data_IF_024979014903
#
_entry.id   IF_024979014903
#
_cell.length_a   1.000
_cell.length_b   1.000
_cell.length_c   1.000
_cell.angle_alpha   90.00
_cell.angle_beta   90.00
_cell.angle_gamma   90.00
#
_symmetry.space_group_name_H-M   'P 1'
#
loop_
_entity.id
_entity.type
_entity.pdbx_description
1 polymer ?
#
# COMPACT_ATOMS: atom_id res chain seq x y z
N UNK A 1 9.07 -30.39 22.59
CA UNK A 1 8.30 -31.11 22.50
C UNK A 1 7.16 -29.97 21.21
N UNK A 2 7.80 -30.43 20.36
CA UNK A 2 7.15 -29.53 19.10
C UNK A 2 5.61 -29.75 18.63
N UNK A 3 4.93 -28.57 18.53
CA UNK A 3 3.33 -28.86 18.31
C UNK A 3 3.00 -28.23 16.94
N UNK A 4 3.64 -28.75 15.95
CA UNK A 4 3.61 -27.33 15.05
C UNK A 4 4.23 -28.03 13.29
N UNK A 5 3.71 -29.02 13.33
CA UNK A 5 3.27 -30.14 11.97
C UNK A 5 1.88 -30.51 11.80
N UNK A 6 1.82 -30.39 10.50
CA UNK A 6 0.37 -31.12 10.28
C UNK A 6 -0.58 -29.68 9.68
N UNK A 7 -0.59 -28.88 8.97
CA UNK A 7 -1.97 -28.61 8.41
C UNK A 7 -0.99 -28.46 6.75
N UNK A 8 -0.74 -29.05 5.85
CA UNK A 8 -0.41 -29.57 4.55
C UNK A 8 -1.98 -30.79 4.05
N UNK A 9 -2.15 -30.22 3.19
CA UNK A 9 -2.91 -30.11 1.96
C UNK A 9 -4.49 -30.06 1.70
N UNK A 10 -4.48 -28.77 0.70
CA UNK A 10 -5.67 -28.48 -0.11
C UNK A 10 -5.46 -28.40 -1.06
N UNK A 11 -4.72 -29.43 -1.99
CA UNK A 11 -5.07 -29.08 -3.53
C UNK A 11 -6.49 -28.70 -4.13
N UNK A 12 -6.41 -27.65 -4.81
CA UNK A 12 -7.35 -26.82 -5.12
C UNK A 12 -6.63 -26.87 -6.69
N UNK A 13 -7.42 -27.60 -7.45
CA UNK A 13 -7.30 -27.42 -9.11
C UNK A 13 -7.00 -26.17 -10.04
N UNK A 14 -5.91 -26.24 -10.87
CA UNK A 14 -5.65 -24.77 -11.10
C UNK A 14 -6.27 -25.71 -12.91
N UNK A 15 -7.01 -25.10 -13.24
CA UNK A 15 -7.24 -25.39 -14.54
C UNK A 15 -8.56 -24.46 -14.63
N UNK A 16 -7.77 -23.07 -14.99
CA UNK A 16 -8.23 -22.03 -15.53
C UNK A 16 -7.23 -21.07 -16.12
N UNK A 17 -7.04 -21.19 -17.31
CA UNK A 17 -6.52 -20.23 -18.49
C UNK A 17 -5.66 -19.31 -17.91
N UNK A 18 -4.20 -19.68 -17.71
CA UNK A 18 -3.54 -18.89 -17.79
C UNK A 18 -3.18 -18.37 -19.30
N UNK A 19 -3.61 -17.67 -19.80
CA UNK A 19 -3.36 -16.55 -20.76
C UNK A 19 -1.92 -15.89 -20.48
N UNK A 20 -0.95 -16.54 -20.90
CA UNK A 20 0.64 -15.60 -20.50
C UNK A 20 0.54 -14.36 -21.25
N UNK A 21 0.50 -13.55 -20.66
CA UNK A 21 0.90 -11.83 -21.07
C UNK A 21 1.90 -12.05 -20.85
N UNK A 22 2.83 -11.21 -21.75
CA UNK A 22 4.24 -10.97 -21.58
C UNK A 22 4.29 -10.16 -20.55
N UNK A 23 5.85 -10.55 -19.92
CA UNK A 23 6.15 -9.57 -18.67
C UNK A 23 5.63 -8.58 -18.62
N UNK A 24 5.87 -7.47 -20.07
CA UNK A 24 5.79 -6.05 -20.36
C UNK A 24 4.32 -5.87 -20.21
N UNK A 25 3.35 -6.34 -21.14
CA UNK A 25 2.32 -6.23 -20.81
C UNK A 25 1.45 -6.47 -19.65
N UNK A 26 1.86 -7.14 -18.78
CA UNK A 26 1.30 -7.34 -17.52
C UNK A 26 2.18 -6.37 -16.65
N UNK A 27 3.37 -6.02 -16.66
CA UNK A 27 3.76 -4.81 -16.09
C UNK A 27 3.01 -3.30 -16.77
N UNK A 28 2.77 -2.78 -17.94
CA UNK A 28 1.87 -1.97 -17.81
C UNK A 28 0.74 -2.08 -17.31
N UNK A 29 -0.37 -3.02 -17.31
CA UNK A 29 -1.26 -3.47 -16.63
C UNK A 29 -1.28 -3.01 -14.73
N UNK A 30 0.01 -2.98 -14.77
CA UNK A 30 -0.02 -2.81 -13.08
C UNK A 30 0.55 -1.63 -12.64
N UNK A 31 1.18 -0.70 -13.86
CA UNK A 31 1.11 0.56 -13.91
C UNK A 31 0.03 1.37 -13.82
N UNK A 32 -1.46 1.25 -15.00
CA UNK A 32 -2.33 1.50 -15.07
C UNK A 32 -3.04 1.24 -14.11
N UNK A 33 -3.01 0.35 -13.44
CA UNK A 33 -3.93 0.38 -12.18
C UNK A 33 -3.38 1.01 -11.19
N UNK A 34 -1.91 1.34 -11.14
CA UNK A 34 -1.55 1.81 -9.86
C UNK A 34 -1.98 3.47 -10.17
N UNK A 35 -1.80 4.18 -10.92
CA UNK A 35 -1.92 5.73 -11.41
C UNK A 35 -3.39 5.28 -11.59
N UNK A 36 -4.31 4.63 -11.69
CA UNK A 36 -5.76 5.38 -12.02
C UNK A 36 -6.07 4.77 -10.11
N UNK A 37 -5.59 4.31 -8.97
CA UNK A 37 -5.94 4.17 -7.85
C UNK A 37 -5.42 5.54 -7.38
N UNK A 38 -4.51 6.00 -7.71
CA UNK A 38 -3.45 7.32 -7.24
C UNK A 38 -4.54 8.31 -7.59
N UNK A 39 -4.86 7.99 -8.67
CA UNK A 39 -5.98 9.61 -8.95
C UNK A 39 -7.33 9.56 -8.17
N UNK A 40 -7.55 8.43 -7.78
CA UNK A 40 -8.97 7.79 -6.98
C UNK A 40 -8.73 8.26 -5.89
N UNK A 41 -7.70 7.94 -5.18
CA UNK A 41 -7.38 8.32 -3.54
C UNK A 41 -7.49 9.86 -3.63
N UNK A 42 -6.81 10.87 -4.36
CA UNK A 42 -6.65 11.73 -3.97
C UNK A 42 -8.11 12.64 -4.08
N UNK A 43 -8.80 12.50 -4.73
CA UNK A 43 -10.34 12.60 -5.16
C UNK A 43 -11.52 11.75 -3.82
N UNK A 44 -11.24 10.63 -3.77
CA UNK A 44 -11.71 9.84 -2.55
C UNK A 44 -11.90 9.07 -1.28
N UNK A 45 -10.27 9.26 -1.17
CA UNK A 45 -9.85 9.03 -0.18
C UNK A 45 -9.06 10.02 0.60
N UNK A 46 -8.18 11.22 0.73
CA UNK A 46 -7.71 12.12 0.76
C UNK A 46 -8.49 12.88 1.41
N UNK A 47 -9.54 13.09 1.21
CA UNK A 47 -10.61 14.03 1.92
C UNK A 47 -10.97 13.43 2.95
N UNK A 48 -11.11 12.70 3.24
CA UNK A 48 -11.98 11.35 4.37
C UNK A 48 -10.76 11.10 5.40
N UNK A 49 -9.51 10.84 4.67
CA UNK A 49 -8.07 10.23 5.65
C UNK A 49 -7.61 12.10 6.54
N UNK A 50 -7.62 12.99 5.78
CA UNK A 50 -7.20 14.39 6.00
C UNK A 50 -8.25 15.17 6.57
N UNK A 51 -9.68 14.70 6.94
CA UNK A 51 -10.91 15.06 7.44
C UNK A 51 -10.78 16.55 6.69
N UNK A 52 -10.97 16.88 5.32
CA UNK A 52 -10.78 17.94 4.71
C UNK A 52 -12.45 18.16 3.94
N UNK A 53 -12.80 19.28 3.43
CA UNK A 53 -14.41 18.95 2.57
C UNK A 53 -13.65 19.20 1.11
N UNK A 54 -13.02 19.42 0.48
CA UNK A 54 -12.35 19.26 -0.71
C UNK A 54 -10.69 19.19 -0.42
N UNK A 55 -10.55 18.41 -1.68
CA UNK A 55 -9.03 17.75 -2.28
C UNK A 55 -8.48 19.54 -2.41
N UNK A 56 -8.70 20.37 -2.69
CA UNK A 56 -8.41 22.03 -3.21
C UNK A 56 -7.72 22.73 -1.15
N UNK A 57 -8.07 21.89 -0.30
CA UNK A 57 -7.45 22.17 0.43
C UNK A 57 -6.31 21.61 0.80
N UNK A 58 -5.66 20.75 -0.07
CA UNK A 58 -4.76 19.71 0.07
C UNK A 58 -3.71 20.07 -0.33
N UNK A 59 -2.24 20.75 0.13
CA UNK A 59 -1.21 20.15 -1.51
C UNK A 59 -1.04 19.01 -1.54
N UNK A 60 -0.72 18.61 -2.83
CA UNK A 60 -0.38 16.96 -2.84
C UNK A 60 0.58 16.94 -3.72
N UNK A 61 1.88 16.51 -3.25
CA UNK A 61 2.90 16.58 -4.57
C UNK A 61 3.43 15.29 -4.47
N UNK A 62 3.67 14.78 -6.17
CA UNK A 62 3.77 13.45 -6.40
C UNK A 62 5.33 13.43 -5.93
N UNK A 63 6.37 12.20 -5.77
CA UNK A 63 7.34 11.91 -5.20
C UNK A 63 8.60 11.56 -6.63
N UNK A 64 7.40 10.75 -7.49
CA UNK A 64 7.93 9.92 -8.47
C UNK A 64 9.10 9.92 -9.42
N UNK A 65 10.20 9.37 -9.65
CA UNK A 65 11.20 9.66 -10.45
C UNK A 65 11.34 9.36 -11.24
N UNK A 66 10.01 9.38 -12.53
CA UNK A 66 9.73 9.53 -13.68
C UNK A 66 10.06 11.01 -14.34
N UNK A 67 9.77 12.36 -13.05
CA UNK A 67 10.36 13.56 -13.38
C UNK A 67 11.92 13.76 -13.81
N UNK A 68 12.01 13.95 -14.92
CA UNK A 68 13.46 14.33 -15.41
C UNK A 68 13.82 15.36 -14.15
N UNK A 69 13.16 16.53 -13.97
CA UNK A 69 13.23 17.33 -13.36
C UNK A 69 13.28 17.34 -11.89
N UNK A 70 12.65 16.36 -11.45
CA UNK A 70 12.77 16.12 -9.74
C UNK A 70 13.97 16.51 -9.42
N UNK A 71 14.19 16.80 -8.02
CA UNK A 71 14.86 17.28 -7.50
C UNK A 71 15.44 15.82 -6.70
N UNK A 72 16.95 15.84 -6.91
CA UNK A 72 17.46 14.79 -5.65
C UNK A 72 16.97 14.24 -4.07
N UNK A 73 16.21 15.17 -3.68
CA UNK A 73 15.51 14.44 -2.32
C UNK A 73 14.21 14.23 -2.85
N UNK A 74 13.69 14.05 -3.79
CA UNK A 74 12.44 13.76 -4.24
C UNK A 74 12.74 12.24 -4.46
N UNK A 75 13.40 11.95 -5.65
CA UNK A 75 14.06 10.80 -6.20
C UNK A 75 14.71 10.06 -5.07
N UNK A 76 14.90 10.53 -3.43
CA UNK A 76 15.35 9.83 -2.87
C UNK A 76 14.28 9.41 -2.17
N UNK A 77 13.19 9.95 -2.13
CA UNK A 77 12.34 9.42 -1.05
C UNK A 77 11.07 8.49 -1.95
N UNK A 78 10.93 8.38 -3.23
CA UNK A 78 10.45 7.27 -3.91
C UNK A 78 11.37 6.49 -3.90
N UNK A 79 12.72 6.34 -4.30
CA UNK A 79 13.46 5.13 -4.59
C UNK A 79 13.89 4.58 -3.68
N UNK A 80 14.13 5.27 -2.19
CA UNK A 80 14.50 4.67 -0.85
C UNK A 80 13.94 4.70 0.24
N UNK A 81 13.00 5.19 -0.03
CA UNK A 81 11.76 5.17 0.98
C UNK A 81 10.47 5.36 0.68
N UNK A 82 10.19 4.37 -0.75
CA UNK A 82 8.79 4.23 -0.86
C UNK A 82 7.94 5.12 -1.14
N UNK A 83 8.28 6.50 -0.80
CA UNK A 83 6.88 7.59 -0.84
C UNK A 83 6.25 7.74 -2.34
N UNK A 84 5.01 8.00 -2.16
CA UNK A 84 4.34 8.30 -3.72
C UNK A 84 3.94 9.64 -3.27
N UNK A 85 3.55 10.25 -2.27
CA UNK A 85 3.44 11.61 -2.55
C UNK A 85 3.36 11.90 -0.77
N UNK A 86 4.08 13.22 -0.99
CA UNK A 86 3.72 14.00 0.29
C UNK A 86 2.74 15.33 -0.01
N UNK A 87 1.57 14.94 1.27
CA UNK A 87 0.49 15.10 1.42
C UNK A 87 0.73 16.58 2.32
N UNK A 88 0.51 17.74 2.01
CA UNK A 88 0.30 18.96 3.02
C UNK A 88 -0.81 19.86 3.82
N UNK A 89 -1.59 19.46 4.85
CA UNK A 89 -2.38 20.28 5.30
C UNK A 89 -2.49 21.48 5.94
N UNK A 90 -2.96 22.82 5.49
CA UNK A 90 -3.07 24.58 5.72
C UNK A 90 -3.68 24.65 7.27
N UNK A 91 -3.26 24.20 8.44
CA UNK A 91 -4.20 24.76 9.67
C UNK A 91 -4.48 25.98 9.74
N UNK A 92 -5.71 25.93 9.87
CA UNK A 92 -6.89 27.10 9.95
C UNK A 92 -6.71 27.55 11.74
N UNK A 93 -6.44 27.06 12.67
CA UNK A 93 -6.23 26.70 13.76
C UNK A 93 -4.69 27.79 14.06
N UNK A 94 -3.89 27.04 13.58
CA UNK A 94 -2.52 27.58 13.62
C UNK A 94 -1.80 28.08 12.56
N UNK A 95 -2.22 28.76 11.91
CA UNK A 95 -1.55 29.52 10.64
C UNK A 95 0.01 29.65 10.20
N UNK A 96 0.42 30.34 11.57
CA UNK A 96 2.48 30.13 11.94
C UNK A 96 2.91 28.66 11.02
N UNK A 97 2.15 27.50 11.88
CA UNK A 97 2.37 26.22 10.96
C UNK A 97 1.97 25.87 9.91
N UNK A 98 0.92 26.80 9.27
CA UNK A 98 0.82 26.47 7.93
C UNK A 98 1.76 26.44 7.28
N UNK A 99 3.33 27.59 7.53
CA UNK A 99 4.46 27.69 6.66
C UNK A 99 5.22 26.36 6.55
N UNK A 100 5.21 25.81 7.88
CA UNK A 100 6.10 24.76 8.34
C UNK A 100 5.65 23.50 8.33
N UNK A 101 3.90 23.44 7.77
CA UNK A 101 3.38 22.36 7.14
C UNK A 101 3.42 20.87 8.20
N UNK A 102 2.07 20.80 8.64
CA UNK A 102 2.05 19.16 8.84
C UNK A 102 2.37 18.33 7.24
N UNK A 103 3.21 17.99 7.09
CA UNK A 103 3.94 16.98 6.01
C UNK A 103 3.13 15.59 6.33
N UNK A 104 2.38 14.59 5.79
CA UNK A 104 2.18 13.45 5.65
C UNK A 104 2.68 12.79 4.31
N UNK A 105 4.05 11.60 5.08
CA UNK A 105 4.23 11.05 3.91
C UNK A 105 3.54 9.77 3.08
N UNK A 106 2.81 9.70 2.58
CA UNK A 106 2.02 8.70 1.83
C UNK A 106 2.85 7.91 1.48
N UNK A 107 2.42 6.19 1.45
CA UNK A 107 2.71 5.53 0.45
C UNK A 107 1.61 4.73 0.11
N UNK A 108 0.81 4.23 -1.13
CA UNK A 108 0.14 3.65 -1.71
C UNK A 108 0.27 2.37 -2.38
N UNK A 109 -1.06 1.31 -2.42
CA UNK A 109 -0.47 0.23 -3.06
C UNK A 109 -2.30 -0.05 -3.36
N UNK A 110 -2.68 -0.02 -4.94
CA UNK A 110 -3.75 -0.84 -4.86
C UNK A 110 -3.74 -2.38 -5.70
N UNK A 111 -4.62 -2.87 -5.73
CA UNK A 111 -5.18 -4.02 -6.09
C UNK A 111 -6.34 -4.02 -6.54
N UNK A 112 -6.66 -5.11 -8.26
CA UNK A 112 -7.68 -5.00 -8.34
C UNK A 112 -8.55 -5.40 -7.54
N UNK A 113 -9.90 -5.52 -7.86
CA UNK A 113 -11.30 -5.85 -7.21
C UNK A 113 -11.09 -7.25 -7.37
N UNK A 114 -11.40 -7.87 -8.54
CA UNK A 114 -10.76 -9.53 -8.46
C UNK A 114 -10.43 -10.01 -7.39
N UNK A 115 -9.10 -9.61 -6.54
CA UNK A 115 -8.34 -10.28 -5.60
C UNK A 115 -8.76 -9.42 -4.36
N UNK A 116 -9.97 -8.74 -4.15
CA UNK A 116 -10.44 -8.75 -2.35
C UNK A 116 -11.30 -9.46 -2.04
N UNK A 117 -11.18 -11.18 -2.20
CA UNK A 117 -11.80 -12.29 -2.05
C UNK A 117 -10.47 -12.97 -1.16
N UNK A 118 -9.15 -12.53 -1.58
CA UNK A 118 -7.95 -12.74 -0.19
C UNK A 118 -7.92 -12.09 0.80
N UNK A 119 -8.33 -10.57 1.09
CA UNK A 119 -8.60 -9.84 2.06
C UNK A 119 -7.28 -9.69 2.95
N UNK A 120 -6.15 -9.37 2.23
CA UNK A 120 -4.86 -9.63 2.61
C UNK A 120 -4.12 -8.10 2.25
N UNK A 121 -3.04 -8.16 2.70
CA UNK A 121 -1.82 -6.94 2.87
C UNK A 121 -1.15 -7.29 2.29
N UNK A 122 -0.46 -7.45 1.31
CA UNK A 122 0.95 -7.81 1.07
C UNK A 122 2.44 -6.36 0.87
N UNK A 123 3.72 -6.96 1.18
CA UNK A 123 4.30 -6.31 1.20
C UNK A 123 5.59 -6.77 0.72
N UNK A 124 6.14 -6.70 0.06
CA UNK A 124 7.63 -7.21 -0.77
C UNK A 124 8.85 -7.01 0.05
N UNK A 125 9.30 -8.43 0.61
CA UNK A 125 10.71 -8.43 1.03
C UNK A 125 11.80 -8.02 0.27
N UNK A 126 11.90 -8.38 -0.77
CA UNK A 126 13.14 -8.35 -1.61
C UNK A 126 13.24 -9.81 -2.04
N UNK A 127 14.49 -9.74 -2.79
CA UNK A 127 15.85 -11.28 -2.95
C UNK A 127 16.35 -11.08 -2.03
N UNK A 128 16.67 -12.13 -1.32
CA UNK A 128 18.10 -12.61 -0.51
C UNK A 128 19.25 -11.76 -0.57
N UNK A 129 19.29 -11.58 -1.88
CA UNK A 129 20.69 -11.30 -2.09
C UNK A 129 21.47 -9.70 -3.11
N UNK A 130 20.16 -9.09 -2.88
CA UNK A 130 20.15 -7.38 -3.64
C UNK A 130 19.59 -6.52 -2.93
N UNK A 131 18.33 -6.38 -2.70
CA UNK A 131 17.81 -5.39 -2.09
C UNK A 131 16.65 -5.46 -0.87
N UNK A 132 16.95 -4.16 -0.02
CA UNK A 132 15.88 -4.45 1.02
C UNK A 132 14.75 -3.92 0.39
N UNK A 133 13.50 -4.74 0.37
CA UNK A 133 12.16 -4.69 -0.32
C UNK A 133 11.19 -3.13 0.55
N UNK A 134 10.45 -3.32 0.12
CA UNK A 134 8.88 -2.48 0.10
C UNK A 134 8.99 -2.40 1.75
N UNK A 135 9.06 -3.37 2.52
CA UNK A 135 8.59 -3.47 3.80
C UNK A 135 9.64 -2.99 4.58
N UNK A 136 10.48 -2.99 4.43
CA UNK A 136 11.97 -2.16 5.10
C UNK A 136 11.51 -0.15 4.96
N UNK A 137 11.30 0.00 3.40
CA UNK A 137 11.03 1.31 3.32
C UNK A 137 9.66 2.05 3.95
N UNK A 138 8.74 1.19 4.08
CA UNK A 138 7.50 1.67 4.73
C UNK A 138 7.55 2.82 6.18
N UNK A 139 8.93 2.36 6.81
CA UNK A 139 9.35 3.17 7.96
C UNK A 139 9.21 4.24 7.73
N UNK A 140 9.57 4.89 6.66
CA UNK A 140 9.67 6.44 6.18
C UNK A 140 7.76 6.99 6.32
N UNK A 141 7.09 6.22 5.85
CA UNK A 141 5.72 6.56 5.44
C UNK A 141 5.72 6.97 6.86
N UNK A 142 4.42 7.68 6.70
CA UNK A 142 3.68 8.31 7.83
C UNK A 142 2.10 7.20 7.56
N UNK A 143 1.68 7.07 6.55
CA UNK A 143 0.55 6.25 5.72
C UNK A 143 0.71 5.46 5.25
N UNK A 144 0.51 4.24 5.31
CA UNK A 144 0.05 3.27 4.12
C UNK A 144 -1.29 3.11 3.51
N UNK A 145 -1.09 3.56 2.51
CA UNK A 145 -2.53 3.11 2.09
C UNK A 145 -2.83 1.47 1.37
N UNK A 146 -3.85 1.11 1.67
CA UNK A 146 -4.02 -0.30 0.88
C UNK A 146 -5.22 -0.29 0.03
N UNK A 147 -6.16 -0.59 -1.18
CA UNK A 147 -6.62 -0.72 -1.44
C UNK A 147 -7.58 -1.77 -2.99
N UNK A 148 -8.63 -1.54 -2.40
CA UNK A 148 -9.01 -2.36 -4.22
C UNK A 148 -9.21 -1.80 -4.99
N UNK A 149 -9.15 -1.61 -6.25
CA UNK A 149 -10.04 -0.74 -7.60
C UNK A 149 -10.62 -1.24 -8.41
N UNK A 150 -11.64 -1.05 -8.62
CA UNK A 150 -13.04 -1.79 -9.75
C UNK A 150 -12.61 -0.77 -11.16
N UNK A 151 -11.63 -1.34 -11.69
CA UNK A 151 -11.44 -0.73 -13.10
C UNK A 151 -12.32 0.11 -14.18
N UNK A 152 -13.29 -0.61 -14.20
CA UNK A 152 -14.51 -0.79 -15.40
C UNK A 152 -15.62 0.87 -14.52
N UNK A 153 -15.75 0.24 -13.29
CA UNK A 153 -16.78 1.72 -12.55
C UNK A 153 -15.42 2.66 -12.09
N UNK A 154 -13.86 2.58 -12.59
CA UNK A 154 -13.20 3.21 -11.40
C UNK A 154 -13.67 4.24 -10.28
N UNK A 155 -13.90 3.17 -9.67
CA UNK A 155 -13.76 3.41 -8.18
C UNK A 155 -12.73 2.61 -7.07
N UNK A 156 -12.60 3.25 -6.24
CA UNK A 156 -11.96 2.21 -4.51
C UNK A 156 -13.33 1.50 -3.93
N UNK A 157 -13.29 0.44 -3.99
CA UNK A 157 -14.10 -0.73 -4.07
C UNK A 157 -14.07 -0.52 -1.84
N UNK A 158 -12.88 -0.96 -1.44
CA UNK A 158 -12.51 -0.86 -0.28
C UNK A 158 -10.96 -0.23 -0.08
N UNK A 159 -10.65 0.20 0.84
CA UNK A 159 -9.55 1.09 1.47
C UNK A 159 -9.25 1.20 2.76
N UNK A 160 -8.08 0.50 3.53
CA UNK A 160 -7.71 0.51 4.60
C UNK A 160 -6.37 1.72 4.59
N UNK A 161 -6.51 2.23 5.73
CA UNK A 161 -5.20 2.87 6.12
C UNK A 161 -4.63 2.36 7.16
N UNK A 162 -2.95 2.18 7.15
CA UNK A 162 -2.43 1.65 8.31
C UNK A 162 -1.32 2.71 8.52
N UNK A 163 -1.29 2.96 10.20
CA UNK A 163 -0.27 3.79 10.37
C UNK A 163 0.69 2.91 11.50
N UNK A 164 1.83 3.34 12.16
CA UNK A 164 2.49 2.99 12.75
C UNK A 164 3.32 1.95 12.14
N UNK A 165 3.84 2.15 11.47
CA UNK A 165 4.30 0.83 10.15
C UNK A 165 5.83 0.57 10.84
N UNK A 166 6.36 1.21 11.64
CA UNK A 166 7.98 1.02 12.45
C UNK A 166 7.20 -0.27 13.55
N UNK A 167 6.28 -0.14 14.30
CA UNK A 167 5.80 -1.23 15.10
C UNK A 167 5.50 -2.31 13.72
N UNK A 168 4.64 -2.37 12.88
CA UNK A 168 4.42 -3.25 12.32
C UNK A 168 5.50 -3.89 11.55
N UNK A 169 6.61 -3.40 11.37
CA UNK A 169 7.74 -4.57 10.67
C UNK A 169 8.30 -5.24 11.74
N UNK A 170 8.59 -4.66 13.01
CA UNK A 170 8.79 -5.00 13.84
C UNK A 170 8.08 -6.19 14.66
N UNK A 171 7.06 -6.16 14.55
CA UNK A 171 6.55 -7.99 15.22
C UNK A 171 6.46 -8.17 14.24
N UNK A 172 6.49 -8.44 12.68
CA UNK A 172 6.52 -8.69 11.92
C UNK A 172 8.42 -9.38 11.98
N UNK A 173 9.05 -9.01 11.73
CA UNK A 173 10.81 -9.21 12.43
C UNK A 173 10.55 -10.27 13.50
N UNK A 174 10.09 -10.12 14.83
CA UNK A 174 10.03 -11.20 15.77
C UNK A 174 9.23 -12.20 15.79
N UNK A 175 8.12 -12.16 14.76
CA UNK A 175 7.16 -13.03 14.15
C UNK A 175 6.20 -12.79 15.20
N UNK A 176 6.05 -11.84 16.08
CA UNK A 176 4.94 -11.61 16.84
C UNK A 176 3.44 -11.47 16.20
N UNK A 177 3.43 -11.20 14.95
CA UNK A 177 2.00 -10.94 13.59
C UNK A 177 1.83 -12.56 13.38
N UNK A 178 0.58 -12.73 12.84
CA UNK A 178 0.81 -14.39 11.84
C UNK A 178 0.86 -12.95 10.65
N UNK A 179 1.50 -13.91 9.83
CA UNK A 179 1.65 -14.19 8.95
C UNK A 179 1.86 -14.70 7.59
N UNK A 180 1.82 -14.84 6.35
CA UNK A 180 2.47 -15.96 5.50
C UNK A 180 3.26 -15.54 4.30
N UNK A 181 3.99 -16.29 4.28
CA UNK A 181 5.34 -15.81 3.21
C UNK A 181 4.97 -16.70 1.30
N UNK A 182 5.22 -15.82 0.36
CA UNK A 182 5.07 -16.78 -0.67
C UNK A 182 6.62 -16.35 -1.77
N UNK A 183 7.13 -17.14 -2.22
CA UNK A 183 7.85 -16.66 -3.08
C UNK A 183 6.97 -16.70 -4.48
N UNK A 184 7.86 -15.54 -5.41
CA UNK A 184 7.04 -15.05 -6.55
C UNK A 184 8.33 -16.21 -7.43
N UNK A 185 8.09 -16.31 -9.31
CA UNK A 185 8.33 -16.99 -9.83
C UNK A 185 9.72 -16.09 -10.72
N UNK A 186 10.08 -14.93 -10.17
CA UNK A 186 11.36 -13.94 -9.41
C UNK A 186 12.34 -14.44 -8.59
N UNK A 187 11.82 -15.04 -7.63
CA UNK A 187 12.58 -15.66 -6.28
C UNK A 187 12.37 -13.75 -5.73
N UNK A 188 11.59 -13.13 -5.77
CA UNK A 188 11.09 -12.05 -4.76
C UNK A 188 9.90 -12.98 -3.74
N UNK A 189 10.85 -12.37 -2.10
CA UNK A 189 9.74 -13.40 -1.33
C UNK A 189 8.43 -11.57 -0.67
N UNK A 190 7.37 -12.27 -0.64
CA UNK A 190 6.42 -11.38 0.00
C UNK A 190 5.49 -11.72 1.15
N UNK A 191 4.80 -10.89 2.14
CA UNK A 191 4.63 -11.07 3.27
C UNK A 191 3.17 -10.86 2.89
N UNK A 192 2.09 -11.54 3.31
CA UNK A 192 0.84 -11.47 3.01
C UNK A 192 0.05 -11.55 4.69
N UNK A 193 -0.31 -10.58 5.52
CA UNK A 193 -0.82 -10.30 6.30
C UNK A 193 -2.49 -9.69 6.27
N UNK A 194 -3.31 -11.06 6.95
CA UNK A 194 -4.48 -10.89 6.58
C UNK A 194 -5.14 -9.59 7.50
N UNK A 195 -6.60 -9.38 6.65
CA UNK A 195 -7.22 -7.37 7.32
C UNK A 195 -7.44 -8.06 8.53
N UNK A 196 -8.07 -8.74 8.99
CA UNK A 196 -8.45 -8.85 10.13
C UNK A 196 -7.54 -9.01 11.44
N UNK A 197 -6.21 -9.58 10.66
CA UNK A 197 -5.20 -9.66 11.77
C UNK A 197 -4.41 -8.32 12.20
N UNK A 198 -4.52 -7.22 11.09
CA UNK A 198 -4.28 -6.28 11.06
C UNK A 198 -5.32 -5.19 11.97
N UNK A 199 -6.29 -5.14 11.98
CA UNK A 199 -7.62 -5.11 12.68
C UNK A 199 -7.50 -5.72 14.76
N UNK A 200 -7.18 -6.57 14.69
CA UNK A 200 -7.04 -7.51 16.15
C UNK A 200 -5.67 -6.38 16.84
N UNK A 201 -4.54 -6.36 15.48
CA UNK A 201 -3.30 -5.49 16.35
C UNK A 201 -3.62 -4.05 16.79
N UNK A 202 -4.71 -3.28 15.94
CA UNK A 202 -4.97 -1.76 15.75
C UNK A 202 -4.01 -1.13 14.94
N UNK A 203 -3.66 -1.88 13.90
CA UNK A 203 -3.16 -1.43 12.74
C UNK A 203 -3.45 -0.42 11.82
N UNK A 204 -5.06 -0.82 11.50
CA UNK A 204 -6.12 -0.21 10.24
C UNK A 204 -6.56 1.18 11.50
N UNK A 205 -6.60 2.22 10.88
CA UNK A 205 -7.14 3.68 11.83
C UNK A 205 -8.15 4.06 10.96
N UNK A 206 -8.55 3.62 9.76
CA UNK A 206 -9.49 3.61 8.83
C UNK A 206 -9.55 2.18 7.98
N UNK A 207 -10.75 2.14 7.99
CA UNK A 207 -11.19 1.15 6.89
C UNK A 207 -13.03 1.46 6.23
N UNK A 208 -12.90 1.31 4.85
CA UNK A 208 -14.43 2.04 4.58
C UNK A 208 -14.71 0.57 3.47
N UNK A 209 -15.07 -0.30 4.14
CA UNK A 209 -15.84 -1.57 3.50
C UNK A 209 -17.06 -1.17 2.98
N UNK A 210 -17.38 -1.42 1.39
CA UNK A 210 -18.25 -0.81 0.32
C UNK A 210 -20.01 -0.93 0.95
N UNK A 211 -19.85 -1.14 1.70
CA UNK A 211 -21.16 -1.52 2.80
C UNK A 211 -21.97 -0.40 3.13
N UNK A 212 -21.54 1.21 2.09
CA UNK A 212 -22.30 2.64 2.57
C UNK A 212 -22.15 3.17 1.04
N UNK A 213 -22.96 2.36 0.37
CA UNK A 213 -23.34 3.27 -0.99
C UNK A 213 -25.04 3.13 -0.99
#
# INVERSE_FOLDING_TARGET
>A
MDKNKEFNETNRGNNEIKTLLSNDEQFKKNCELADLGHELAKQSVYPVLFNVKEVSELEILPTAIYRDDACPQLKSLDGKRAIDFIVKKSSKAFPQFSKQGCESYVQEKWRDDKYRCFKDVNFGVGNPNTVKGEIFKLQAASHFLFGYVDKEKKIITEWLCIKDLTRLVELIHEEMIPFKTYEDDNGKINIYIPIRILKEYNFVHYHYPDDIQ
#
